data_IF_693569221747
#
_entry.id   IF_693569221747
#
_cell.length_a   1.000
_cell.length_b   1.000
_cell.length_c   1.000
_cell.angle_alpha   90.00
_cell.angle_beta   90.00
_cell.angle_gamma   90.00
#
_symmetry.space_group_name_H-M   'P 1'
#
loop_
_entity.id
_entity.type
_entity.pdbx_description
1 polymer ?
#
# COMPACT_ATOMS: atom_id res chain seq x y z
N UNK A 1 -13.82 25.85 -55.60
CA UNK A 1 -13.07 24.47 -56.17
C UNK A 1 -12.16 24.43 -54.97
N UNK A 2 -11.06 25.87 -53.98
CA UNK A 2 -10.25 25.03 -53.12
C UNK A 2 -10.43 24.59 -51.84
N UNK A 3 -12.15 23.93 -51.71
CA UNK A 3 -12.34 23.42 -50.66
C UNK A 3 -12.48 21.44 -50.65
N UNK A 4 -12.67 21.18 -52.02
CA UNK A 4 -12.69 19.97 -52.32
C UNK A 4 -11.32 19.46 -52.10
N UNK A 5 -10.47 19.75 -52.63
CA UNK A 5 -9.07 19.49 -52.79
C UNK A 5 -8.56 18.90 -51.53
N UNK A 6 -8.95 19.92 -50.18
CA UNK A 6 -8.30 19.72 -49.14
C UNK A 6 -9.06 18.70 -48.48
N UNK A 7 -10.40 18.36 -48.50
CA UNK A 7 -10.85 17.13 -48.14
C UNK A 7 -10.41 15.90 -48.61
N UNK A 8 -9.68 15.90 -49.87
CA UNK A 8 -9.54 14.31 -50.35
C UNK A 8 -7.86 14.39 -49.84
N UNK A 9 -6.85 15.44 -49.84
CA UNK A 9 -5.92 15.01 -48.95
C UNK A 9 -5.76 14.79 -47.66
N UNK A 10 -6.89 15.21 -46.92
CA UNK A 10 -7.10 14.79 -45.27
C UNK A 10 -7.90 13.28 -45.26
N UNK A 11 -8.71 13.13 -46.61
CA UNK A 11 -8.94 11.61 -46.54
C UNK A 11 -8.02 10.89 -47.25
N UNK A 12 -6.57 11.09 -47.63
CA UNK A 12 -5.46 10.29 -48.34
C UNK A 12 -5.10 10.21 -47.77
N UNK A 13 -4.95 11.18 -46.48
CA UNK A 13 -3.62 10.83 -45.23
C UNK A 13 -4.14 9.92 -43.85
N UNK A 14 -5.49 9.55 -43.94
CA UNK A 14 -6.38 9.03 -42.69
C UNK A 14 -5.87 7.84 -43.38
N UNK A 15 -5.39 6.85 -44.60
CA UNK A 15 -5.35 5.26 -45.06
C UNK A 15 -4.17 4.77 -44.66
N UNK A 16 -2.56 5.93 -44.26
CA UNK A 16 -1.16 5.49 -44.51
C UNK A 16 -0.70 6.00 -43.01
N UNK A 17 -1.55 5.46 -41.92
CA UNK A 17 -0.76 4.95 -40.82
C UNK A 17 -0.52 3.77 -40.21
N UNK A 18 -1.15 2.32 -41.17
CA UNK A 18 -0.81 1.09 -40.51
C UNK A 18 0.27 1.02 -40.29
N UNK A 19 0.71 -0.10 -39.19
CA UNK A 19 2.64 -0.22 -39.24
C UNK A 19 3.32 0.70 -38.33
N UNK A 20 3.05 1.12 -37.09
CA UNK A 20 4.06 0.94 -35.44
C UNK A 20 2.87 1.03 -34.66
N UNK A 21 1.80 0.56 -34.13
CA UNK A 21 0.51 0.62 -32.80
C UNK A 21 0.55 -0.10 -31.99
N UNK A 22 1.02 -1.43 -31.94
CA UNK A 22 0.58 -2.54 -30.98
C UNK A 22 1.42 -2.08 -29.49
N UNK A 23 2.59 -1.17 -29.06
CA UNK A 23 2.78 -1.06 -28.00
C UNK A 23 2.33 0.32 -27.18
N UNK A 24 1.77 0.99 -28.16
CA UNK A 24 1.54 2.93 -27.20
C UNK A 24 -0.28 2.04 -26.84
N UNK A 25 -0.74 1.83 -27.41
CA UNK A 25 -2.04 1.43 -26.79
C UNK A 25 -2.53 0.02 -25.40
N UNK A 26 -1.18 -0.87 -25.06
CA UNK A 26 -0.82 -1.30 -24.03
C UNK A 26 -0.58 -0.59 -23.21
N UNK A 27 0.09 0.28 -23.02
CA UNK A 27 1.11 1.21 -22.18
C UNK A 27 -0.11 1.93 -21.39
N UNK A 28 -0.74 2.41 -22.37
CA UNK A 28 -1.93 3.61 -21.65
C UNK A 28 -2.98 2.90 -20.69
N UNK A 29 -3.65 1.64 -21.33
CA UNK A 29 -4.42 0.54 -20.18
C UNK A 29 -3.33 0.40 -19.06
N UNK A 30 -2.33 -0.02 -19.40
CA UNK A 30 -1.34 -0.19 -17.76
C UNK A 30 -1.40 0.86 -16.93
N UNK A 31 -0.75 2.44 -17.78
CA UNK A 31 -1.14 3.25 -16.91
C UNK A 31 -2.18 3.76 -16.19
N UNK A 32 -3.20 3.62 -17.32
CA UNK A 32 -4.47 3.65 -16.57
C UNK A 32 -5.00 2.91 -15.46
N UNK A 33 -4.32 1.63 -15.25
CA UNK A 33 -5.14 0.28 -14.16
C UNK A 33 -3.85 1.33 -13.02
N UNK A 34 -2.78 1.60 -13.40
CA UNK A 34 -1.61 1.98 -12.37
C UNK A 34 -2.46 3.36 -11.69
N UNK A 35 -3.09 4.46 -12.06
CA UNK A 35 -3.23 5.60 -11.87
C UNK A 35 -4.77 5.16 -10.93
N UNK A 36 -5.58 4.26 -11.38
CA UNK A 36 -6.96 3.56 -10.52
C UNK A 36 -6.52 2.91 -9.44
N UNK A 37 -5.28 2.12 -8.99
CA UNK A 37 -5.41 1.35 -8.50
C UNK A 37 -4.44 2.60 -7.50
N UNK A 38 -3.85 3.59 -7.56
CA UNK A 38 -3.14 4.18 -6.68
C UNK A 38 -4.42 5.02 -6.26
N UNK A 39 -4.94 5.74 -6.91
CA UNK A 39 -6.00 6.47 -6.74
C UNK A 39 -6.79 5.78 -5.40
N UNK A 40 -7.22 4.40 -5.54
CA UNK A 40 -7.72 3.85 -5.03
C UNK A 40 -6.73 3.46 -3.23
N UNK A 41 -5.66 3.59 -3.14
CA UNK A 41 -4.62 2.98 -2.60
C UNK A 41 -5.02 4.39 -1.47
N UNK A 42 -4.52 5.22 -1.95
CA UNK A 42 -4.87 6.87 -1.92
C UNK A 42 -5.71 6.93 -0.51
N UNK A 43 -7.15 6.61 -1.33
CA UNK A 43 -8.81 6.73 -0.70
C UNK A 43 -8.48 5.90 0.53
N UNK A 44 -8.19 4.65 0.50
CA UNK A 44 -7.75 3.71 1.95
C UNK A 44 -7.39 4.39 2.91
N UNK A 45 -6.48 5.17 2.58
CA UNK A 45 -5.00 5.69 3.63
C UNK A 45 -5.72 6.64 4.02
N UNK A 46 -6.37 7.99 2.96
CA UNK A 46 -6.96 9.10 3.83
C UNK A 46 -8.07 8.93 4.48
N UNK A 47 -8.78 7.60 4.65
CA UNK A 47 -10.41 7.33 5.48
C UNK A 47 -9.47 6.41 6.79
N UNK A 48 -8.08 6.35 6.71
CA UNK A 48 -7.62 5.42 7.40
C UNK A 48 -7.57 4.06 7.78
N UNK A 49 -8.20 3.59 6.39
CA UNK A 49 -8.56 2.01 6.18
C UNK A 49 -7.68 1.12 6.20
N UNK A 50 -7.30 -0.08 6.39
CA UNK A 50 -6.09 -1.12 5.86
C UNK A 50 -6.73 -1.12 4.21
N UNK A 51 -5.52 -1.70 3.71
CA UNK A 51 -5.45 -1.58 2.31
C UNK A 51 -5.39 -2.99 2.22
N UNK A 52 -6.47 -3.31 1.19
CA UNK A 52 -6.73 -5.01 0.38
C UNK A 52 -5.11 -5.41 -0.05
N UNK A 53 -5.17 -6.24 0.34
CA UNK A 53 -3.43 -7.56 -0.08
C UNK A 53 -3.44 -6.80 -1.60
N UNK A 54 -4.66 -7.20 -2.37
CA UNK A 54 -4.49 -6.99 -3.83
C UNK A 54 -4.19 -5.76 -4.41
N UNK A 55 -4.67 -4.73 -3.79
CA UNK A 55 -4.32 -3.10 -4.16
C UNK A 55 -2.49 -3.01 -3.14
N UNK A 56 -2.09 -3.48 -2.20
CA UNK A 56 -1.13 -3.53 -1.70
C UNK A 56 -0.06 -4.07 -2.89
N UNK A 57 -0.10 -4.72 -3.35
CA UNK A 57 0.31 -6.27 -4.21
C UNK A 57 0.49 -5.19 -5.50
N UNK A 58 -0.83 -4.71 -6.18
CA UNK A 58 -0.57 -4.07 -7.07
C UNK A 58 0.11 -2.36 -7.69
N UNK A 59 0.28 -1.76 -5.96
CA UNK A 59 0.97 -0.56 -5.99
C UNK A 59 2.42 -1.05 -5.71
N UNK A 60 2.60 -2.47 -5.02
CA UNK A 60 3.84 -2.68 -5.13
C UNK A 60 4.59 -3.34 -6.56
N UNK A 61 4.09 -3.88 -7.35
CA UNK A 61 4.21 -4.15 -8.84
C UNK A 61 4.62 -2.75 -9.54
N UNK A 62 3.71 -1.96 -9.33
CA UNK A 62 3.92 -0.86 -10.18
C UNK A 62 4.87 0.66 -9.41
N UNK A 63 5.61 -0.14 -8.00
CA UNK A 63 6.83 0.57 -8.00
C UNK A 63 7.85 -0.30 -8.04
N UNK A 64 8.16 -1.68 -8.33
CA UNK A 64 8.92 -2.48 -8.98
C UNK A 64 9.05 -2.61 -10.32
N UNK A 65 7.89 -2.00 -11.31
CA UNK A 65 7.71 -1.82 -12.82
C UNK A 65 8.32 -0.53 -13.02
N UNK A 66 9.29 -0.13 -12.51
CA UNK A 66 9.26 1.36 -12.53
C UNK A 66 10.99 0.94 -13.04
N UNK A 67 11.36 1.43 -13.75
CA UNK A 67 12.89 1.15 -14.25
C UNK A 67 13.74 1.91 -13.29
N UNK A 68 15.07 1.06 -13.33
CA UNK A 68 15.70 2.03 -12.30
C UNK A 68 16.90 3.26 -12.51
N UNK A 69 16.13 4.45 -12.46
CA UNK A 69 16.50 5.34 -12.71
C UNK A 69 17.45 6.46 -11.57
N UNK A 70 18.16 5.27 -11.42
CA UNK A 70 19.27 6.40 -10.47
C UNK A 70 18.48 6.67 -8.92
N UNK A 71 18.45 5.84 -8.02
CA UNK A 71 19.21 6.48 -6.59
C UNK A 71 20.17 4.53 -6.16
N UNK A 72 21.30 4.83 -6.11
CA UNK A 72 22.10 3.58 -5.97
C UNK A 72 21.72 2.97 -3.93
N UNK A 73 21.02 1.40 -3.60
CA UNK A 73 21.66 0.72 -2.91
C UNK A 73 22.12 -0.52 -3.06
N UNK A 74 23.46 -0.64 -3.62
CA UNK A 74 23.48 -2.32 -4.01
C UNK A 74 23.02 -2.91 -3.13
N UNK A 75 22.32 -4.45 -3.96
CA UNK A 75 22.09 -5.65 -3.58
C UNK A 75 23.78 -6.29 -3.00
N UNK A 76 23.88 -5.85 -1.69
CA UNK A 76 25.37 -6.56 -1.49
C UNK A 76 24.56 -7.90 -0.40
N UNK A 77 24.05 -8.85 -1.38
CA UNK A 77 24.51 -10.29 -0.98
C UNK A 77 25.96 -10.50 -1.54
N UNK A 78 26.66 -10.24 -0.66
CA UNK A 78 28.44 -10.74 -0.75
C UNK A 78 28.11 -11.52 0.69
N UNK A 79 27.84 -12.62 0.86
CA UNK A 79 28.09 -13.75 1.30
C UNK A 79 29.92 -13.74 1.27
N UNK A 80 30.55 -13.15 2.67
CA UNK A 80 31.62 -13.34 2.38
C UNK A 80 32.38 -14.06 4.10
N UNK A 81 32.02 -15.34 3.44
CA UNK A 81 33.04 -16.42 4.23
C UNK A 81 34.18 -16.07 4.43
N UNK A 82 33.94 -15.42 5.88
CA UNK A 82 35.28 -15.23 6.50
C UNK A 82 35.24 -16.25 7.43
N UNK A 83 36.20 -17.28 7.22
CA UNK A 83 37.08 -18.13 8.01
C UNK A 83 37.41 -17.58 9.10
N UNK A 84 36.15 -17.87 10.62
CA UNK A 84 36.88 -17.79 11.76
C UNK A 84 36.36 -19.21 12.75
N UNK A 85 37.59 -20.23 12.58
CA UNK A 85 37.24 -21.08 13.19
C UNK A 85 36.26 -21.04 14.20
N UNK A 86 34.83 -21.22 14.36
CA UNK A 86 34.13 -22.37 15.80
C UNK A 86 34.67 -23.32 15.81
N UNK A 87 34.80 -22.96 17.41
CA UNK A 87 35.47 -24.59 17.33
C UNK A 87 33.52 -24.88 18.10
N UNK A 88 33.95 -26.29 17.10
CA UNK A 88 33.03 -27.22 17.05
C UNK A 88 32.32 -27.68 18.61
N UNK A 89 31.06 -26.42 18.67
CA UNK A 89 30.69 -26.69 19.83
C UNK A 89 29.51 -27.82 20.28
N UNK A 90 30.30 -28.47 21.27
CA UNK A 90 29.42 -29.87 21.38
C UNK A 90 27.79 -29.60 21.15
N UNK A 91 26.91 -30.34 20.67
CA UNK A 91 25.48 -30.13 20.11
C UNK A 91 24.65 -29.87 20.97
N UNK A 92 25.43 -29.68 22.60
CA UNK A 92 24.66 -29.80 23.84
C UNK A 92 24.96 -28.51 24.59
N UNK A 93 25.50 -27.75 23.88
CA UNK A 93 26.12 -26.22 24.11
C UNK A 93 24.53 -25.26 23.24
N UNK A 94 24.30 -25.81 22.20
CA UNK A 94 23.23 -24.55 21.39
C UNK A 94 22.15 -25.04 22.12
N UNK A 95 21.51 -26.55 22.65
CA UNK A 95 20.31 -26.60 22.82
C UNK A 95 20.51 -25.88 24.31
N UNK A 96 21.53 -25.35 25.09
CA UNK A 96 21.54 -25.01 26.38
C UNK A 96 21.14 -23.55 26.11
N UNK A 97 22.24 -22.93 25.44
CA UNK A 97 22.42 -21.26 25.37
C UNK A 97 20.61 -21.32 24.71
N UNK A 98 19.81 -22.04 23.57
CA UNK A 98 18.61 -21.68 23.50
C UNK A 98 18.02 -21.86 24.49
N UNK A 99 18.30 -22.82 25.25
CA UNK A 99 16.84 -22.72 26.56
C UNK A 99 17.16 -21.48 27.90
N UNK A 100 18.41 -21.24 27.65
CA UNK A 100 18.70 -19.91 28.57
C UNK A 100 18.29 -18.86 28.16
N UNK A 101 18.69 -18.69 26.42
CA UNK A 101 17.47 -17.65 25.58
C UNK A 101 16.36 -17.47 25.57
N UNK A 102 16.12 -18.55 26.04
CA UNK A 102 14.06 -18.55 26.51
C UNK A 102 13.67 -18.31 27.10
N UNK A 103 14.53 -19.14 28.29
CA UNK A 103 14.02 -18.78 29.91
C UNK A 103 14.77 -17.13 29.96
N UNK A 104 15.51 -16.66 29.52
CA UNK A 104 15.63 -15.28 29.79
C UNK A 104 14.54 -14.06 28.93
N UNK A 105 14.01 -14.70 27.36
CA UNK A 105 13.13 -13.96 26.96
C UNK A 105 11.38 -14.38 27.54
N UNK A 106 11.45 -15.57 27.80
CA UNK A 106 10.03 -16.09 28.73
C UNK A 106 9.38 -15.25 29.37
N UNK A 107 9.71 -14.26 30.51
CA UNK A 107 9.56 -13.56 31.67
C UNK A 107 8.88 -12.18 31.04
N UNK A 108 9.27 -12.40 29.56
CA UNK A 108 8.65 -11.24 28.69
C UNK A 108 7.11 -11.20 28.02
N UNK A 109 7.17 -12.59 27.74
CA UNK A 109 6.21 -13.15 26.63
C UNK A 109 5.10 -12.94 27.83
N UNK A 110 3.88 -11.45 26.55
CA UNK A 110 2.84 -11.16 27.11
C UNK A 110 1.98 -12.51 26.61
N UNK A 111 0.92 -12.86 27.91
CA UNK A 111 0.21 -14.10 27.98
C UNK A 111 -0.66 -13.79 26.85
N UNK A 112 -1.14 -15.56 26.31
CA UNK A 112 -2.28 -15.46 25.20
C UNK A 112 -3.78 -14.68 25.41
N UNK A 113 -3.77 -14.43 26.92
CA UNK A 113 -5.08 -13.85 27.57
C UNK A 113 -5.18 -12.29 27.01
N UNK A 114 -3.34 -11.87 27.61
CA UNK A 114 -3.41 -10.44 27.52
C UNK A 114 -3.11 -9.85 26.19
N UNK A 115 -2.98 -11.17 25.07
CA UNK A 115 -2.90 -10.59 23.75
C UNK A 115 -4.41 -10.39 23.38
N UNK A 116 -5.08 -11.33 23.85
CA UNK A 116 -6.59 -11.61 23.24
C UNK A 116 -7.35 -9.95 23.88
N UNK A 117 -6.91 -9.74 25.41
CA UNK A 117 -7.56 -8.23 26.04
C UNK A 117 -6.99 -7.33 24.74
N UNK A 118 -5.32 -6.95 25.08
CA UNK A 118 -5.05 -6.13 24.33
C UNK A 118 -5.70 -5.99 22.56
N UNK A 119 -6.02 -6.86 21.92
CA UNK A 119 -6.42 -7.02 20.57
C UNK A 119 -7.89 -6.32 20.68
N UNK A 120 -8.86 -6.76 21.45
CA UNK A 120 -10.28 -6.41 22.14
C UNK A 120 -10.06 -4.61 22.06
N UNK A 121 -9.29 -4.59 23.25
CA UNK A 121 -8.93 -2.82 23.93
C UNK A 121 -8.83 -1.76 22.38
N UNK A 122 -7.96 -2.41 21.51
CA UNK A 122 -7.50 -2.27 20.39
C UNK A 122 -8.34 -1.40 19.46
N UNK A 123 -9.45 -2.85 19.21
CA UNK A 123 -10.90 -2.41 18.51
C UNK A 123 -11.91 -1.71 18.68
N UNK A 124 -12.33 -1.83 20.14
CA UNK A 124 -13.20 -1.11 20.94
C UNK A 124 -12.80 0.50 21.13
N UNK A 125 -11.44 0.64 21.22
CA UNK A 125 -11.19 1.82 21.30
C UNK A 125 -11.19 2.63 19.78
N UNK A 126 -10.80 1.87 18.66
CA UNK A 126 -11.09 1.82 17.22
C UNK A 126 -12.35 2.18 17.19
N UNK A 127 -13.43 1.79 17.68
CA UNK A 127 -15.19 1.77 17.24
C UNK A 127 -15.70 3.29 18.07
N UNK A 128 -14.96 3.35 19.29
CA UNK A 128 -15.31 4.42 20.28
C UNK A 128 -14.59 6.10 19.67
N UNK A 129 -13.72 5.81 19.02
CA UNK A 129 -12.89 6.76 18.20
C UNK A 129 -14.03 7.33 17.48
N UNK A 130 -14.26 6.55 16.11
CA UNK A 130 -15.02 6.47 14.84
C UNK A 130 -15.76 6.95 14.93
N UNK A 131 -16.94 6.43 16.43
CA UNK A 131 -18.41 7.09 16.67
C UNK A 131 -18.53 8.61 17.50
N UNK A 132 -17.08 8.85 18.44
CA UNK A 132 -16.87 9.93 18.59
C UNK A 132 -16.84 11.02 17.24
N UNK A 133 -15.92 10.97 16.68
CA UNK A 133 -15.46 11.78 14.94
C UNK A 133 -17.63 11.76 14.46
N UNK A 134 -18.05 10.83 14.26
CA UNK A 134 -19.24 10.85 13.66
C UNK A 134 -20.32 11.26 14.43
N UNK A 135 -20.25 11.54 15.77
CA UNK A 135 -21.52 12.15 16.31
C UNK A 135 -20.95 13.34 16.59
N UNK A 136 -19.94 14.38 16.82
CA UNK A 136 -19.34 15.80 16.60
C UNK A 136 -19.56 16.12 15.42
N UNK A 137 -19.84 15.17 14.41
CA UNK A 137 -19.99 16.12 12.92
C UNK A 137 -21.84 16.35 13.29
N UNK A 138 -22.39 15.26 13.76
CA UNK A 138 -24.24 15.44 13.87
C UNK A 138 -24.44 16.01 14.71
N UNK A 139 -23.84 16.60 15.64
CA UNK A 139 -24.22 17.22 16.96
C UNK A 139 -24.41 18.97 16.64
N UNK A 140 -22.58 19.06 15.50
CA UNK A 140 -22.67 20.53 14.86
C UNK A 140 -24.11 20.43 13.80
N UNK A 141 -24.48 19.65 13.02
CA UNK A 141 -25.18 19.82 12.31
C UNK A 141 -26.50 19.79 12.47
N UNK A 142 -26.60 19.36 14.07
CA UNK A 142 -28.17 19.55 14.62
C UNK A 142 -28.31 21.14 15.17
N UNK A 143 -27.38 21.78 15.94
CA UNK A 143 -26.91 22.58 16.81
C UNK A 143 -27.00 23.42 15.23
N UNK A 144 -26.95 23.82 14.24
CA UNK A 144 -26.65 24.47 13.15
C UNK A 144 -28.42 24.36 12.38
N UNK A 145 -29.22 23.21 12.53
CA UNK A 145 -30.69 23.23 12.34
C UNK A 145 -31.05 24.15 13.67
N UNK A 146 -30.76 23.89 14.59
CA UNK A 146 -31.38 24.82 15.99
C UNK A 146 -31.65 26.20 15.88
N UNK A 147 -30.11 26.54 15.15
CA UNK A 147 -30.43 27.92 15.05
C UNK A 147 -30.79 28.80 14.26
N UNK A 148 -31.30 27.69 13.01
CA UNK A 148 -32.01 28.00 11.83
C UNK A 148 -33.48 28.18 11.84
N UNK A 149 -33.87 27.15 12.82
CA UNK A 149 -35.58 26.92 13.17
C UNK A 149 -36.00 28.22 14.17
N UNK A 150 -36.14 29.10 12.83
CA UNK A 150 -37.06 30.43 13.89
C UNK A 150 -38.74 30.08 14.63
N UNK A 151 -38.42 30.46 16.02
CA UNK A 151 -39.48 29.91 16.23
C UNK A 151 -40.80 30.62 15.94
N UNK A 152 -41.65 30.15 15.49
CA UNK A 152 -43.03 30.65 15.06
C UNK A 152 -43.70 31.07 16.20
#
# INVERSE_FOLDING_TARGET
MHVWVVYIYLSAMGAQVVESSSSSSSSLLDLQRHTKTLTCALNFLSHNLPLPPDVFHAVSSIYTDSPPAIAGFHHITQTQHLQGESPISNEGDLMTDLEDALAKQWPSHISGSELAEARENRVQSYIQHRLTELEGSLTWNKAFIDIFEVPR
#
